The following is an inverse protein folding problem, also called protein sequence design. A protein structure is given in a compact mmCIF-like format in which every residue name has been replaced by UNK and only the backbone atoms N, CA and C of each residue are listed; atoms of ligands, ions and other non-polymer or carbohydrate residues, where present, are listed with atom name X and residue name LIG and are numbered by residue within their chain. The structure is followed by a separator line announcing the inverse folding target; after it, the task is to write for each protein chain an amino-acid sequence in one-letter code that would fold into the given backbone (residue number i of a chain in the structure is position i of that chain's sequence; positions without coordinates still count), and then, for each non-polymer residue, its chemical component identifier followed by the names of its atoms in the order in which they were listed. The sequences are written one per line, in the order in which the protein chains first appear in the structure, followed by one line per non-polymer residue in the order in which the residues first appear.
data_IF_317674880630
#
_entry.id   IF_317674880630
#
_cell.length_a   1.000
_cell.length_b   1.000
_cell.length_c   1.000
_cell.angle_alpha   90.00
_cell.angle_beta   90.00
_cell.angle_gamma   90.00
#
_symmetry.space_group_name_H-M   'P 1'
#
loop_
_entity.id
_entity.type
_entity.pdbx_description
1 polymer ?
#
# COMPACT_ATOMS: atom_id res chain seq x y z
N UNK A 1 0.17 10.26 29.35
CA UNK A 1 -0.37 10.40 27.35
C UNK A 1 0.85 9.27 27.00
N UNK A 2 0.10 8.32 26.82
CA UNK A 2 0.77 7.06 25.97
C UNK A 2 0.35 6.86 24.82
N UNK A 3 0.58 7.76 23.37
CA UNK A 3 0.64 7.47 22.06
C UNK A 3 0.79 6.02 21.88
N UNK A 4 0.08 4.88 21.86
CA UNK A 4 -0.16 4.02 20.98
C UNK A 4 -0.96 4.44 19.90
N UNK A 5 -0.55 5.19 18.69
CA UNK A 5 -1.69 5.58 17.72
C UNK A 5 -1.87 3.83 17.29
N UNK A 6 -3.26 3.84 17.56
CA UNK A 6 -4.62 3.00 16.94
C UNK A 6 -3.79 2.97 15.52
N UNK A 7 -2.70 2.40 14.99
CA UNK A 7 -2.45 1.81 13.67
C UNK A 7 -3.73 1.08 13.59
N UNK A 8 -4.58 1.35 12.61
CA UNK A 8 -5.63 0.31 12.02
C UNK A 8 -4.92 -0.68 11.57
N UNK A 9 -5.32 -1.89 11.39
CA UNK A 9 -5.18 -2.77 10.72
C UNK A 9 -4.94 -3.07 9.34
N UNK A 10 -5.77 -2.02 8.60
CA UNK A 10 -5.51 -1.97 7.44
C UNK A 10 -4.07 -0.60 7.01
N UNK A 11 -3.88 0.26 7.92
CA UNK A 11 -2.61 0.66 7.67
C UNK A 11 -1.11 0.10 7.34
N UNK A 12 -1.49 -0.71 8.55
CA UNK A 12 0.29 -1.63 8.63
C UNK A 12 0.34 -2.94 7.53
N UNK A 13 -0.87 -3.36 7.62
CA UNK A 13 -1.36 -4.74 6.00
C UNK A 13 -1.22 -3.95 4.37
N UNK A 14 -1.72 -2.69 4.29
CA UNK A 14 -1.57 -2.10 3.56
C UNK A 14 -0.02 -1.56 2.93
N UNK A 15 0.59 -0.93 3.61
CA UNK A 15 2.10 -0.28 3.70
C UNK A 15 2.72 -1.61 3.30
N UNK A 16 2.84 -2.31 3.92
CA UNK A 16 3.47 -3.80 4.08
C UNK A 16 3.32 -4.32 2.86
N UNK A 17 2.01 -4.43 2.55
CA UNK A 17 2.05 -5.09 0.82
C UNK A 17 2.71 -4.49 -0.62
N UNK A 18 2.17 -2.83 -0.46
CA UNK A 18 2.41 -1.81 -1.21
C UNK A 18 4.45 -1.74 -0.99
N UNK A 19 4.92 -2.10 -0.18
CA UNK A 19 6.26 -2.05 -0.20
C UNK A 19 6.60 -2.92 -0.72
N UNK A 20 6.78 -4.28 -0.21
CA UNK A 20 6.94 -5.14 -1.48
C UNK A 20 6.34 -5.60 -2.49
N UNK A 21 5.69 -4.73 -2.78
CA UNK A 21 5.24 -4.26 -4.62
C UNK A 21 6.19 -3.54 -5.18
N UNK A 22 6.30 -2.62 -4.58
CA UNK A 22 7.51 -1.72 -4.85
C UNK A 22 8.87 -2.32 -4.74
N UNK A 23 8.84 -2.69 -3.81
CA UNK A 23 10.66 -3.44 -3.63
C UNK A 23 11.01 -4.05 -5.05
N UNK A 24 12.20 -3.60 -5.79
CA UNK A 24 12.82 -4.30 -6.59
C UNK A 24 12.37 -3.12 -7.96
N UNK A 25 11.26 -2.55 -7.83
CA UNK A 25 11.31 -2.04 -9.07
C UNK A 25 11.49 -0.53 -8.71
N UNK A 26 12.14 -0.47 -10.12
CA UNK A 26 12.93 0.85 -10.78
C UNK A 26 11.83 1.66 -12.01
N UNK A 27 11.36 2.58 -11.47
CA UNK A 27 10.59 3.68 -12.08
C UNK A 27 11.46 4.58 -12.83
N UNK A 28 11.09 5.30 -14.17
CA UNK A 28 11.53 6.04 -14.78
C UNK A 28 10.94 7.20 -14.43
N UNK A 29 10.04 8.17 -13.69
CA UNK A 29 9.99 8.75 -13.54
C UNK A 29 8.09 9.05 -12.16
N UNK A 30 8.14 10.14 -11.79
CA UNK A 30 6.62 9.95 -10.80
C UNK A 30 5.42 9.79 -10.84
N UNK A 31 4.69 9.85 -12.42
CA UNK A 31 4.16 9.14 -13.49
C UNK A 31 3.96 7.93 -13.69
N UNK A 32 5.03 6.89 -13.74
CA UNK A 32 5.27 5.67 -13.52
C UNK A 32 4.87 5.32 -12.26
N UNK A 33 5.55 5.24 -11.42
CA UNK A 33 4.90 4.99 -10.13
C UNK A 33 3.39 5.17 -9.72
N UNK A 34 2.93 6.76 -9.93
CA UNK A 34 1.39 6.40 -9.37
C UNK A 34 0.78 6.06 -10.47
N UNK A 35 0.58 5.38 -11.55
CA UNK A 35 0.23 5.15 -12.42
C UNK A 35 -0.22 3.41 -12.25
N UNK A 36 1.35 3.08 -11.29
CA UNK A 36 1.29 1.48 -10.98
C UNK A 36 1.23 1.28 -9.82
N UNK A 37 0.59 2.05 -8.69
CA UNK A 37 0.31 2.25 -7.62
C UNK A 37 -1.21 1.80 -7.64
N UNK A 38 -1.94 3.21 -8.77
CA UNK A 38 -3.09 3.27 -8.68
C UNK A 38 -3.52 1.40 -9.15
N UNK A 39 -3.14 1.03 -10.37
CA UNK A 39 -3.73 0.27 -10.48
C UNK A 39 -3.77 -1.32 -9.66
N UNK A 40 -2.69 -1.16 -8.96
CA UNK A 40 -2.42 -2.69 -7.97
C UNK A 40 -3.23 -2.28 -6.73
N UNK A 41 -3.60 -0.74 -6.44
CA UNK A 41 -4.98 -0.70 -5.45
C UNK A 41 -6.32 -0.86 -6.08
N UNK A 42 -6.45 -0.81 -7.60
CA UNK A 42 -7.40 -1.47 -8.33
C UNK A 42 -7.31 -2.71 -8.11
N UNK A 43 -6.38 -3.12 -8.43
CA UNK A 43 -6.21 -5.24 -8.21
C UNK A 43 -6.23 -5.75 -7.02
N UNK A 44 -6.25 -4.92 -6.08
CA UNK A 44 -6.81 -5.23 -4.40
C UNK A 44 -8.48 -5.62 -4.42
N UNK A 45 -8.41 -6.86 -3.83
CA UNK A 45 -9.54 -7.32 -3.96
C UNK A 45 -10.11 -6.41 -2.95
N UNK A 46 -11.85 -6.36 -2.69
CA UNK A 46 -12.58 -5.78 -1.50
C UNK A 46 -11.94 -6.70 -0.51
N UNK A 47 -11.91 -7.67 -0.58
CA UNK A 47 -11.53 -8.83 0.70
C UNK A 47 -9.78 -8.26 1.59
N UNK A 48 -9.05 -7.05 0.86
CA UNK A 48 -8.21 -6.70 1.83
C UNK A 48 -8.72 -5.47 2.05
N UNK A 49 -9.61 -4.89 2.28
CA UNK A 49 -10.29 -4.35 3.24
C UNK A 49 -11.64 -4.66 4.12
N UNK A 50 -11.45 -5.93 4.19
CA UNK A 50 -12.47 -6.65 5.31
C UNK A 50 -11.58 -7.28 6.25
N UNK A 51 -11.84 -6.43 7.48
CA UNK A 51 -10.70 -6.83 8.53
C UNK A 51 -11.71 -7.62 9.43
#
# INVERSE_FOLDING_TARGET
MKGSPDLAPSDFHLFSHLKKFLAGQQFANDDEIKVNVQIWFRSQAAEFYEA
#
